data_IF_393381125354
#
_entry.id   IF_393381125354
#
_cell.length_a   1.000
_cell.length_b   1.000
_cell.length_c   1.000
_cell.angle_alpha   90.00
_cell.angle_beta   90.00
_cell.angle_gamma   90.00
#
_symmetry.space_group_name_H-M   'P 1'
#
loop_
_entity.id
_entity.type
_entity.pdbx_description
1 polymer ?
#
# COMPACT_ATOMS: atom_id res chain seq x y z
N UNK A 1 -18.68 -10.81 27.69
CA UNK A 1 -19.33 -11.40 28.40
C UNK A 1 -20.47 -11.06 29.16
N UNK A 2 -21.76 -11.78 29.18
CA UNK A 2 -22.65 -10.77 29.93
C UNK A 2 -22.60 -11.23 31.59
N UNK A 3 -23.20 -9.89 31.86
CA UNK A 3 -23.10 -8.85 33.06
C UNK A 3 -24.00 -9.87 34.55
N UNK A 4 -23.07 -10.32 35.36
CA UNK A 4 -23.86 -11.01 36.37
C UNK A 4 -24.91 -10.18 37.24
N UNK A 5 -25.74 -10.55 37.36
CA UNK A 5 -27.25 -10.21 37.77
C UNK A 5 -27.56 -10.54 39.24
N UNK A 6 -27.90 -9.82 40.15
CA UNK A 6 -28.41 -10.50 41.60
C UNK A 6 -27.37 -10.88 42.51
N UNK A 7 -27.33 -12.03 42.91
CA UNK A 7 -26.29 -12.44 44.29
C UNK A 7 -25.44 -13.33 43.46
N UNK A 8 -25.41 -13.73 41.91
CA UNK A 8 -24.44 -14.23 41.87
C UNK A 8 -22.72 -13.95 42.03
N UNK A 9 -22.41 -14.75 41.89
CA UNK A 9 -21.25 -14.70 42.07
C UNK A 9 -19.71 -14.30 40.90
N UNK A 10 -19.31 -13.12 40.90
CA UNK A 10 -18.63 -12.45 40.00
C UNK A 10 -17.06 -12.72 39.74
N UNK A 11 -16.66 -14.53 40.95
CA UNK A 11 -15.10 -14.80 40.71
C UNK A 11 -15.45 -15.52 39.10
N UNK A 12 -14.47 -15.34 38.66
CA UNK A 12 -13.92 -16.14 37.16
C UNK A 12 -15.03 -15.57 36.16
N UNK A 13 -15.65 -14.64 36.16
CA UNK A 13 -16.15 -14.21 35.06
C UNK A 13 -15.72 -12.84 34.29
N UNK A 14 -14.14 -12.56 34.94
CA UNK A 14 -13.77 -11.21 34.47
C UNK A 14 -13.37 -11.15 33.36
N UNK A 15 -13.40 -10.37 32.18
CA UNK A 15 -12.92 -9.91 31.08
C UNK A 15 -11.25 -9.57 31.04
N UNK A 16 -10.67 -10.59 30.15
CA UNK A 16 -8.71 -9.87 30.27
C UNK A 16 -9.19 -8.34 29.25
N UNK A 17 -8.33 -7.62 30.12
CA UNK A 17 -7.76 -6.55 29.27
C UNK A 17 -6.78 -6.78 28.07
N UNK A 18 -6.82 -6.91 26.85
CA UNK A 18 -5.98 -6.85 25.84
C UNK A 18 -5.88 -5.37 25.31
N UNK A 19 -4.62 -4.88 25.11
CA UNK A 19 -3.82 -4.03 24.64
C UNK A 19 -2.79 -4.29 23.08
N UNK A 20 -3.14 -3.54 22.28
CA UNK A 20 -2.91 -3.36 20.58
C UNK A 20 -2.16 -2.32 20.77
N UNK A 21 -1.07 -2.43 20.22
CA UNK A 21 0.15 -1.44 20.46
C UNK A 21 0.84 -1.12 18.54
N UNK A 22 0.43 -0.39 18.09
CA UNK A 22 0.99 0.50 16.86
C UNK A 22 2.10 1.51 16.52
N UNK A 23 2.85 1.08 16.27
CA UNK A 23 4.20 2.16 15.69
C UNK A 23 4.56 2.49 14.46
N UNK A 24 4.26 3.84 14.37
CA UNK A 24 4.75 3.95 12.76
C UNK A 24 5.78 5.12 12.63
N UNK A 25 6.87 4.76 11.67
CA UNK A 25 8.31 5.49 11.55
C UNK A 25 8.02 6.44 10.95
N UNK A 26 8.66 7.68 10.80
CA UNK A 26 8.34 8.60 9.73
C UNK A 26 9.60 8.63 9.02
N UNK A 27 10.18 8.93 7.83
CA UNK A 27 11.48 9.05 7.02
C UNK A 27 11.07 10.39 6.41
N UNK A 28 12.20 10.66 5.81
CA UNK A 28 12.34 11.72 5.02
C UNK A 28 12.97 10.96 3.43
N UNK A 29 11.91 11.63 2.41
CA UNK A 29 12.54 11.44 1.15
C UNK A 29 13.32 12.47 0.01
N UNK A 30 14.33 12.39 -0.02
CA UNK A 30 14.86 13.58 -1.17
C UNK A 30 15.09 13.55 -2.51
N UNK A 31 15.02 13.61 -3.21
CA UNK A 31 15.55 13.75 -4.68
C UNK A 31 15.76 14.63 -5.19
N UNK A 32 16.95 14.92 -6.04
CA UNK A 32 17.53 16.28 -6.65
C UNK A 32 17.52 15.76 -8.17
N UNK A 33 16.96 16.95 -9.12
CA UNK A 33 17.10 16.97 -10.16
C UNK A 33 17.54 18.54 -10.10
N UNK A 34 18.82 18.17 -11.06
CA UNK A 34 19.58 18.99 -11.90
C UNK A 34 19.28 19.74 -13.17
N UNK A 35 19.10 20.94 -13.18
CA UNK A 35 18.57 21.86 -13.89
C UNK A 35 19.98 22.10 -14.84
N UNK A 36 21.09 21.94 -14.55
CA UNK A 36 22.38 22.27 -14.92
C UNK A 36 22.95 23.25 -14.36
N UNK A 37 23.98 24.35 -14.66
CA UNK A 37 24.68 25.36 -14.30
C UNK A 37 24.03 26.46 -15.34
N UNK A 38 24.21 27.20 -14.89
CA UNK A 38 24.27 28.82 -14.94
C UNK A 38 23.89 29.46 -16.37
N UNK A 39 25.23 28.21 -16.88
CA UNK A 39 25.43 28.63 -18.49
C UNK A 39 24.55 28.14 -19.33
N UNK A 40 23.80 26.53 -18.91
CA UNK A 40 22.77 25.93 -19.45
C UNK A 40 21.52 26.88 -19.58
N UNK A 41 21.11 27.50 -18.75
CA UNK A 41 20.15 28.32 -18.19
C UNK A 41 20.46 29.73 -19.28
N UNK A 42 21.22 29.89 -19.90
CA UNK A 42 21.73 31.03 -20.52
C UNK A 42 21.11 30.68 -22.14
N UNK A 43 21.94 29.68 -21.97
CA UNK A 43 21.61 28.93 -23.78
C UNK A 43 19.92 28.91 -23.91
N UNK A 44 19.52 28.06 -22.70
CA UNK A 44 18.21 27.64 -23.12
C UNK A 44 16.76 28.31 -23.22
N UNK A 45 16.54 28.94 -24.47
CA UNK A 45 14.89 29.15 -24.10
C UNK A 45 13.86 29.25 -22.95
N UNK A 46 14.36 27.97 -22.32
CA UNK A 46 12.99 27.48 -21.34
C UNK A 46 14.03 27.37 -20.20
N UNK A 47 12.50 27.86 -19.33
CA UNK A 47 13.11 27.66 -17.88
C UNK A 47 12.86 26.35 -17.05
N UNK A 48 14.29 26.00 -17.37
CA UNK A 48 14.23 24.98 -17.04
C UNK A 48 14.44 24.84 -15.33
N UNK A 49 14.30 25.85 -14.43
CA UNK A 49 14.09 25.60 -12.81
C UNK A 49 12.41 25.43 -12.59
N UNK A 50 11.34 25.94 -13.71
CA UNK A 50 10.20 25.50 -13.72
C UNK A 50 9.75 24.39 -14.10
N UNK A 51 10.53 23.64 -15.13
CA UNK A 51 10.42 22.44 -15.59
C UNK A 51 10.86 21.37 -14.27
N UNK A 52 11.87 21.59 -14.07
CA UNK A 52 12.48 20.69 -12.89
C UNK A 52 11.35 20.51 -11.82
N UNK A 53 10.60 21.87 -11.50
CA UNK A 53 9.69 21.98 -10.38
C UNK A 53 8.48 21.04 -10.94
N UNK A 54 8.10 20.26 -11.73
CA UNK A 54 7.34 20.14 -12.46
C UNK A 54 7.51 18.37 -12.28
N UNK A 55 8.38 18.46 -13.18
CA UNK A 55 9.43 16.80 -12.97
C UNK A 55 9.11 16.65 -11.12
N UNK A 56 9.72 17.26 -10.58
CA UNK A 56 10.38 16.60 -9.26
C UNK A 56 8.43 16.07 -8.72
N UNK A 57 7.48 17.51 -8.77
CA UNK A 57 6.37 16.84 -8.31
C UNK A 57 5.97 15.75 -8.86
N UNK A 58 6.08 15.37 -10.04
CA UNK A 58 5.13 14.21 -11.01
C UNK A 58 5.99 13.44 -10.02
N UNK A 59 7.18 13.16 -10.17
CA UNK A 59 7.73 11.74 -9.57
C UNK A 59 7.84 11.81 -7.43
N UNK A 60 7.65 12.90 -7.24
CA UNK A 60 6.88 12.25 -5.86
C UNK A 60 5.49 12.12 -5.51
N UNK A 61 4.36 12.21 -6.53
CA UNK A 61 2.99 11.89 -6.73
C UNK A 61 2.93 10.30 -7.20
N UNK A 62 4.01 9.97 -8.18
CA UNK A 62 3.76 8.95 -8.18
C UNK A 62 4.67 7.50 -7.66
N UNK A 63 5.81 7.91 -7.25
CA UNK A 63 6.53 7.68 -6.00
C UNK A 63 5.56 7.68 -4.57
N UNK A 64 4.41 8.20 -4.20
CA UNK A 64 3.35 7.92 -3.27
C UNK A 64 2.15 6.76 -3.84
N UNK A 65 1.91 6.95 -4.78
CA UNK A 65 1.30 5.88 -4.89
C UNK A 65 1.38 4.69 -5.57
N UNK A 66 2.62 4.57 -5.88
CA UNK A 66 3.33 3.34 -5.69
C UNK A 66 3.40 2.55 -4.09
N UNK A 67 4.20 3.91 -3.18
CA UNK A 67 3.62 3.44 -1.94
C UNK A 67 2.47 2.99 -0.95
N UNK A 68 1.54 3.52 -1.72
CA UNK A 68 0.17 3.29 -1.42
C UNK A 68 -0.21 1.93 -1.74
N UNK A 69 -0.55 1.53 -2.99
CA UNK A 69 -0.58 0.35 -3.43
C UNK A 69 -0.01 -0.88 -3.04
N UNK A 70 1.90 -0.63 -2.85
CA UNK A 70 2.39 -1.74 -2.32
C UNK A 70 1.76 -2.24 -0.54
N UNK A 71 1.63 -0.89 -0.03
CA UNK A 71 0.86 -1.09 1.24
C UNK A 71 -0.77 -1.63 1.49
N UNK A 72 -1.41 -1.27 0.22
CA UNK A 72 -2.68 -2.11 0.44
C UNK A 72 -2.36 -3.39 -0.46
N UNK A 73 -1.59 -3.72 -1.32
CA UNK A 73 -1.42 -4.62 -2.19
C UNK A 73 -0.92 -5.73 -1.51
N UNK A 74 0.55 -5.35 -0.87
CA UNK A 74 1.52 -5.94 -0.46
C UNK A 74 2.56 -5.85 -1.31
N UNK A 75 3.60 -6.46 -0.92
CA UNK A 75 5.07 -6.29 -1.54
C UNK A 75 4.85 -7.66 -2.13
N UNK A 76 4.76 -7.68 -3.34
CA UNK A 76 4.76 -9.12 -4.40
C UNK A 76 5.22 -8.81 -5.63
N UNK A 77 6.20 -9.87 -5.94
CA UNK A 77 6.68 -10.52 -7.37
C UNK A 77 8.20 -9.50 -7.52
N UNK A 78 8.59 -10.27 -8.56
CA UNK A 78 10.15 -9.49 -8.74
C UNK A 78 9.34 -8.81 -10.51
N UNK A 79 8.65 -8.48 -10.03
CA UNK A 79 8.14 -7.72 -11.56
C UNK A 79 8.71 -6.15 -11.56
N UNK A 80 9.99 -5.36 -11.70
CA UNK A 80 10.03 -4.31 -12.07
C UNK A 80 9.42 -3.89 -13.46
N UNK A 81 8.23 -3.03 -13.78
CA UNK A 81 8.10 -2.33 -14.66
C UNK A 81 9.59 -1.12 -15.23
N UNK A 82 9.68 -0.50 -16.11
CA UNK A 82 10.76 0.50 -16.70
C UNK A 82 9.97 1.94 -15.83
N UNK A 83 8.67 1.62 -15.32
CA UNK A 83 8.60 3.10 -14.76
C UNK A 83 8.18 3.05 -13.36
N UNK A 84 8.70 2.01 -13.01
CA UNK A 84 8.43 2.32 -11.21
C UNK A 84 9.69 2.23 -10.28
N UNK A 85 9.21 3.58 -9.49
CA UNK A 85 10.21 4.14 -8.99
C UNK A 85 10.48 3.37 -7.69
N UNK A 86 9.92 2.75 -7.34
CA UNK A 86 9.97 1.52 -5.95
C UNK A 86 10.62 0.13 -6.54
N UNK A 87 11.64 0.51 -6.10
CA UNK A 87 12.22 -1.49 -6.02
C UNK A 87 11.55 -2.65 -5.78
N UNK A 88 11.88 -3.78 -6.18
CA UNK A 88 11.54 -5.05 -5.67
C UNK A 88 12.23 -4.95 -4.29
N UNK A 89 10.67 -6.17 -3.75
CA UNK A 89 11.02 -6.17 -2.07
C UNK A 89 12.36 -6.99 -1.65
N UNK A 90 13.18 -7.67 -2.50
CA UNK A 90 13.78 -8.22 -2.06
C UNK A 90 15.32 -7.04 -2.27
N UNK A 91 14.91 -6.02 -2.47
CA UNK A 91 15.88 -4.92 -3.30
C UNK A 91 16.68 -4.54 -1.96
N UNK A 92 17.59 -3.84 -1.84
CA UNK A 92 18.12 -3.37 -0.58
C UNK A 92 17.65 -2.61 -0.20
N UNK A 93 17.02 -0.97 -1.25
CA UNK A 93 16.86 -0.37 -0.97
C UNK A 93 15.10 0.21 -1.00
N UNK A 94 14.29 -1.08 -0.69
CA UNK A 94 13.18 -0.98 -0.77
C UNK A 94 13.27 -0.91 0.57
N UNK A 95 13.27 -1.07 1.58
CA UNK A 95 13.32 -1.23 3.32
C UNK A 95 13.87 0.47 3.42
N UNK A 96 14.87 0.65 2.35
CA UNK A 96 14.72 2.46 2.74
C UNK A 96 14.09 3.25 2.61
N UNK A 97 13.46 3.02 1.61
CA UNK A 97 12.07 3.83 1.32
C UNK A 97 10.73 3.51 2.26
N UNK A 98 10.50 2.27 2.02
CA UNK A 98 9.00 1.34 2.80
C UNK A 98 9.72 1.09 4.29
N UNK A 99 9.90 1.90 5.24
CA UNK A 99 10.73 1.97 6.17
C UNK A 99 9.83 1.20 7.00
N UNK A 100 8.18 1.21 7.29
CA UNK A 100 7.05 0.73 7.90
C UNK A 100 7.03 -0.68 7.20
N UNK A 101 6.43 -1.53 8.44
CA UNK A 101 6.17 -2.95 7.45
C UNK A 101 5.16 -3.04 6.50
N UNK A 102 5.32 -3.59 4.94
CA UNK A 102 4.33 -3.88 4.66
C UNK A 102 3.35 -5.15 5.12
N UNK A 103 2.53 -4.87 5.71
CA UNK A 103 1.72 -6.23 5.95
C UNK A 103 0.87 -6.29 4.76
N UNK A 104 0.71 -7.63 3.93
CA UNK A 104 0.08 -7.82 3.11
C UNK A 104 -1.81 -8.26 3.40
N UNK A 105 -2.46 -8.38 2.79
CA UNK A 105 -3.98 -8.69 3.05
C UNK A 105 -3.90 -10.05 3.41
N UNK A 106 -5.15 -10.54 4.10
CA UNK A 106 -4.63 -12.35 4.64
C UNK A 106 -5.56 -13.01 3.67
N UNK A 107 -5.25 -14.69 3.91
CA UNK A 107 -6.44 -14.66 1.95
C UNK A 107 -7.35 -14.48 2.36
N UNK A 108 -8.33 -14.62 3.12
CA UNK A 108 -9.77 -14.44 3.74
C UNK A 108 -9.80 -13.15 3.13
N UNK A 109 -9.01 -11.85 2.57
CA UNK A 109 -9.48 -10.86 2.40
C UNK A 109 -9.16 -10.82 0.89
N UNK A 110 -8.77 -11.97 0.49
CA UNK A 110 -8.98 -11.66 -1.20
C UNK A 110 -10.09 -11.88 -1.98
N UNK A 111 -10.69 -11.28 -2.88
CA UNK A 111 -11.80 -11.67 -3.71
C UNK A 111 -11.05 -12.03 -5.02
N UNK A 112 -11.16 -13.00 -5.71
CA UNK A 112 -11.03 -13.53 -6.70
C UNK A 112 -11.88 -13.11 -8.06
N UNK A 113 -11.97 -12.75 -9.16
CA UNK A 113 -13.15 -12.96 -10.33
C UNK A 113 -12.75 -14.55 -10.66
N UNK A 114 -14.41 -14.36 -11.77
CA UNK A 114 -14.30 -15.67 -12.54
C UNK A 114 -14.25 -17.00 -11.12
N UNK A 115 -14.20 -17.92 -11.80
CA UNK A 115 -13.59 -19.22 -10.50
C UNK A 115 -12.33 -19.33 -10.08
N UNK A 116 -11.74 -18.41 -10.02
CA UNK A 116 -10.43 -18.54 -9.42
C UNK A 116 -10.34 -18.49 -7.91
N UNK A 117 -9.38 -19.35 -7.42
CA UNK A 117 -9.24 -19.22 -6.20
C UNK A 117 -7.99 -18.56 -5.47
N UNK A 118 -7.06 -18.39 -6.19
CA UNK A 118 -5.50 -18.01 -5.78
C UNK A 118 -4.67 -17.15 -6.78
N UNK A 119 -3.61 -16.42 -6.75
CA UNK A 119 -3.84 -15.49 -8.14
C UNK A 119 -2.98 -16.40 -8.78
N UNK A 120 -2.79 -17.43 -8.42
CA UNK A 120 -2.28 -19.12 -9.87
C UNK A 120 -3.16 -18.99 -10.99
N UNK A 121 -4.31 -19.20 -10.33
CA UNK A 121 -5.25 -19.62 -11.13
C UNK A 121 -5.99 -18.55 -11.82
N UNK A 122 -5.29 -17.02 -11.62
CA UNK A 122 -5.91 -15.92 -12.17
C UNK A 122 -5.88 -15.71 -13.90
N UNK A 123 -6.99 -16.03 -14.91
CA UNK A 123 -7.16 -16.65 -15.99
C UNK A 123 -6.99 -14.87 -16.78
N UNK A 124 -7.14 -14.88 -18.25
CA UNK A 124 -7.66 -13.24 -18.67
C UNK A 124 -9.08 -13.45 -18.50
N UNK A 125 -9.75 -14.80 -18.33
CA UNK A 125 -11.54 -14.86 -18.50
C UNK A 125 -11.82 -14.11 -17.05
N UNK A 126 -10.83 -13.43 -16.04
CA UNK A 126 -11.38 -13.50 -14.70
C UNK A 126 -11.73 -11.87 -14.45
N UNK A 127 -12.15 -11.30 -15.27
CA UNK A 127 -12.31 -9.82 -15.02
C UNK A 127 -13.24 -9.34 -13.98
N UNK A 128 -12.64 -8.00 -13.41
CA UNK A 128 -13.97 -6.97 -12.84
C UNK A 128 -15.55 -7.56 -13.13
N UNK A 129 -15.91 -7.77 -12.61
CA UNK A 129 -17.70 -7.96 -12.82
C UNK A 129 -18.51 -7.94 -11.59
N UNK A 130 -19.58 -7.35 -12.02
CA UNK A 130 -20.44 -6.71 -11.00
C UNK A 130 -20.62 -8.13 -9.83
N UNK A 131 -20.64 -9.20 -10.19
CA UNK A 131 -20.98 -9.96 -9.16
C UNK A 131 -19.76 -10.23 -8.07
N UNK A 132 -18.53 -10.13 -8.69
CA UNK A 132 -17.82 -9.76 -7.45
C UNK A 132 -17.91 -9.07 -6.62
N UNK A 133 -18.37 -7.76 -7.05
CA UNK A 133 -19.12 -6.18 -5.92
C UNK A 133 -20.09 -6.76 -5.11
N UNK A 134 -20.96 -7.48 -5.76
CA UNK A 134 -22.26 -8.47 -5.32
C UNK A 134 -21.51 -9.16 -3.94
N UNK A 135 -20.88 -10.16 -4.44
CA UNK A 135 -20.39 -11.00 -3.36
C UNK A 135 -19.67 -10.18 -1.96
N UNK A 136 -18.77 -8.92 -2.69
CA UNK A 136 -17.89 -8.44 -1.54
C UNK A 136 -19.11 -7.82 -0.14
N UNK A 137 -19.92 -7.20 -1.28
CA UNK A 137 -20.97 -6.73 0.08
C UNK A 137 -21.87 -7.48 0.60
N UNK A 138 -21.60 -8.59 0.33
CA UNK A 138 -22.27 -9.69 1.43
C UNK A 138 -21.25 -10.35 2.12
N UNK A 139 -20.30 -9.85 1.99
CA UNK A 139 -19.25 -10.93 2.78
C UNK A 139 -19.11 -9.33 4.14
N UNK A 140 -19.20 -7.90 3.44
CA UNK A 140 -19.32 -7.13 4.57
C UNK A 140 -20.12 -7.01 5.42
N UNK A 141 -21.67 -7.45 4.84
CA UNK A 141 -22.78 -7.57 5.36
C UNK A 141 -22.89 -8.74 6.21
N UNK A 142 -21.61 -9.77 6.21
CA UNK A 142 -21.79 -10.66 7.51
C UNK A 142 -20.69 -10.61 8.24
N UNK A 143 -19.75 -9.83 8.15
CA UNK A 143 -18.77 -9.34 9.31
C UNK A 143 -19.34 -8.73 10.65
#
# INVERSE_FOLDING_TARGET
>A
KRPTMGDERVEGRGEDLSHADFSLKINQGRHLVDAGGRMSQQRTKFNLASSARTLLGTYFNDLQDQCAIVHLAGARGDFVADDTILPTAEHPEFKKIMINDVLPPTHDRHFFGGDATSFEQIEAADIFSIGLVDNLSLFIDEM
#
